data_IF_535903096082
#
_entry.id   IF_535903096082
#
_cell.length_a   1.000
_cell.length_b   1.000
_cell.length_c   1.000
_cell.angle_alpha   90.00
_cell.angle_beta   90.00
_cell.angle_gamma   90.00
#
_symmetry.space_group_name_H-M   'P 1'
#
loop_
_entity.id
_entity.type
_entity.pdbx_description
1 polymer ?
#
# COMPACT_ATOMS: atom_id res chain seq x y z
N UNK A 1 9.70 -0.50 3.69
CA UNK A 1 9.24 -0.24 2.35
C UNK A 1 8.39 -0.89 2.16
N UNK A 2 7.94 -1.98 1.73
CA UNK A 2 7.64 -2.82 0.69
C UNK A 2 5.72 -2.24 1.05
N UNK A 3 5.56 -1.87 2.03
CA UNK A 3 4.07 -1.61 2.62
C UNK A 3 4.22 -0.26 1.85
N UNK A 4 4.67 0.59 1.54
CA UNK A 4 4.72 2.09 1.13
C UNK A 4 4.89 1.74 -0.28
N UNK A 5 5.42 0.33 -0.98
CA UNK A 5 5.69 0.31 -2.43
C UNK A 5 4.18 -0.38 -3.01
N UNK A 6 3.42 -1.13 -1.81
CA UNK A 6 2.30 -1.87 -2.53
C UNK A 6 0.66 -0.90 -2.31
N UNK A 7 0.87 0.32 -1.35
CA UNK A 7 0.36 1.38 -1.62
C UNK A 7 0.38 1.96 -2.61
N UNK A 8 1.55 2.69 -2.90
CA UNK A 8 1.61 3.29 -4.19
C UNK A 8 1.46 2.51 -5.58
N UNK A 9 1.55 1.67 -5.29
CA UNK A 9 1.28 1.06 -6.31
C UNK A 9 0.20 0.68 -6.93
N UNK A 10 -0.96 0.60 -5.48
CA UNK A 10 -2.76 0.97 -6.09
C UNK A 10 -2.94 1.82 -6.39
N UNK A 11 -2.56 3.27 -5.64
CA UNK A 11 -2.49 4.72 -6.14
C UNK A 11 -2.70 4.70 -7.79
N UNK A 12 -0.93 4.16 -8.15
CA UNK A 12 -1.01 4.73 -9.79
C UNK A 12 -1.69 3.70 -10.25
N UNK A 13 -2.20 2.76 -9.95
CA UNK A 13 -3.02 1.76 -10.88
C UNK A 13 -4.05 2.27 -10.99
N UNK A 14 -4.93 2.94 -10.17
CA UNK A 14 -6.36 3.36 -9.71
C UNK A 14 -6.57 4.63 -11.01
N UNK A 15 -5.32 5.48 -10.65
CA UNK A 15 -5.17 6.84 -11.68
C UNK A 15 -4.22 6.83 -12.77
N UNK A 16 -3.98 5.66 -13.18
CA UNK A 16 -3.27 5.57 -14.41
C UNK A 16 -3.42 6.26 -15.73
N UNK A 17 -5.14 6.75 -15.70
CA UNK A 17 -5.30 7.46 -16.71
C UNK A 17 -5.07 8.96 -16.74
N UNK A 18 -4.66 9.61 -15.59
CA UNK A 18 -3.97 10.69 -15.09
C UNK A 18 -2.74 10.75 -15.75
N UNK A 19 -1.98 9.66 -15.52
CA UNK A 19 -0.26 9.95 -15.81
C UNK A 19 -0.31 9.15 -17.31
N UNK A 20 -0.81 10.25 -18.07
CA UNK A 20 -0.48 10.50 -19.39
C UNK A 20 0.28 9.55 -20.53
N UNK A 21 -0.10 8.15 -20.09
CA UNK A 21 0.66 6.83 -20.69
C UNK A 21 1.42 6.83 -19.88
N UNK A 22 2.24 7.44 -18.79
CA UNK A 22 3.17 7.54 -18.23
C UNK A 22 3.06 5.51 -16.66
N UNK A 23 1.51 5.56 -16.76
CA UNK A 23 1.45 5.18 -15.27
C UNK A 23 1.74 3.92 -15.67
N UNK A 24 1.85 3.23 -16.63
CA UNK A 24 2.22 1.60 -16.98
C UNK A 24 3.79 1.69 -16.80
N UNK A 25 4.50 2.86 -17.26
CA UNK A 25 5.97 2.14 -16.99
C UNK A 25 6.54 2.63 -15.86
N UNK A 26 5.89 3.15 -14.96
CA UNK A 26 5.91 3.40 -13.07
C UNK A 26 5.24 1.96 -12.75
N UNK A 27 3.87 1.54 -13.08
CA UNK A 27 3.80 0.21 -12.70
C UNK A 27 5.05 -1.22 -12.93
N UNK A 28 5.39 -0.94 -14.11
CA UNK A 28 6.53 -1.83 -14.38
C UNK A 28 7.76 -1.83 -14.18
N UNK A 29 8.27 -0.40 -13.83
CA UNK A 29 9.11 -0.10 -13.05
C UNK A 29 8.96 -0.51 -11.75
N UNK A 30 8.01 -0.72 -10.92
CA UNK A 30 7.61 -1.02 -9.76
C UNK A 30 8.02 -2.50 -9.60
N UNK A 31 7.72 -3.59 -10.71
CA UNK A 31 7.78 -4.91 -10.58
C UNK A 31 8.90 -5.01 -10.77
N UNK A 32 9.37 -4.62 -11.59
CA UNK A 32 10.77 -4.91 -11.75
C UNK A 32 11.91 -4.42 -10.02
N UNK A 33 11.32 -3.66 -9.52
CA UNK A 33 12.81 -3.32 -7.98
C UNK A 33 12.13 -4.08 -7.22
N UNK A 34 10.46 -4.60 -7.09
CA UNK A 34 10.01 -5.45 -6.03
C UNK A 34 10.59 -6.63 -6.14
N UNK A 35 10.62 -6.94 -8.11
CA UNK A 35 10.79 -8.42 -8.08
C UNK A 35 12.48 -8.44 -7.68
N UNK A 36 13.45 -7.59 -8.32
CA UNK A 36 14.63 -7.70 -7.60
C UNK A 36 14.98 -7.82 -5.82
N UNK A 37 14.43 -6.75 -5.44
CA UNK A 37 14.73 -6.67 -3.93
C UNK A 37 14.32 -8.06 -3.40
N UNK A 38 13.10 -9.16 -3.79
CA UNK A 38 12.68 -10.61 -3.32
C UNK A 38 13.90 -11.23 -3.41
N UNK A 39 14.23 -11.30 -4.77
CA UNK A 39 15.38 -12.27 -5.39
C UNK A 39 16.36 -12.32 -4.63
N UNK A 40 16.86 -10.79 -4.17
CA UNK A 40 18.01 -10.52 -3.32
C UNK A 40 17.56 -11.21 -2.22
N UNK A 41 16.85 -11.09 -1.33
CA UNK A 41 16.24 -11.88 -0.23
C UNK A 41 16.05 -13.54 -0.15
N UNK A 42 16.67 -13.94 -1.24
CA UNK A 42 16.32 -15.57 -1.57
C UNK A 42 18.21 -15.69 -1.39
N UNK A 43 18.82 -14.84 -1.89
CA UNK A 43 20.35 -14.72 -1.77
C UNK A 43 21.25 -14.65 -0.78
N UNK A 44 21.22 -13.38 -0.02
CA UNK A 44 21.29 -12.84 0.86
C UNK A 44 20.67 -13.41 2.41
N UNK A 45 21.72 -13.99 3.27
CA UNK A 45 21.17 -14.27 4.73
C UNK A 45 20.65 -13.31 5.79
N UNK A 46 19.51 -13.55 6.62
CA UNK A 46 18.40 -13.14 7.21
C UNK A 46 17.97 -11.52 6.28
N UNK A 47 18.13 -11.57 5.32
CA UNK A 47 16.69 -10.77 4.77
C UNK A 47 15.38 -12.09 4.65
N UNK A 48 13.96 -11.33 5.20
CA UNK A 48 12.85 -12.38 5.49
C UNK A 48 12.06 -11.73 3.98
N UNK A 49 12.06 -12.84 3.45
CA UNK A 49 11.19 -12.31 2.30
C UNK A 49 9.13 -12.83 2.86
N UNK A 50 8.86 -12.85 3.65
CA UNK A 50 7.63 -13.28 4.54
C UNK A 50 7.14 -12.10 4.94
N UNK A 51 8.16 -11.54 5.79
CA UNK A 51 8.13 -10.21 6.00
C UNK A 51 7.72 -8.78 5.10
N UNK A 52 8.17 -9.10 4.03
CA UNK A 52 8.83 -8.23 2.11
C UNK A 52 7.08 -8.53 1.85
N UNK A 53 6.92 -9.48 1.71
CA UNK A 53 5.48 -10.13 1.04
C UNK A 53 4.50 -9.50 1.77
N UNK A 54 4.26 -10.10 3.05
CA UNK A 54 3.24 -9.46 3.91
C UNK A 54 3.26 -8.07 4.33
N UNK A 55 4.05 -7.35 3.70
CA UNK A 55 4.33 -5.66 3.70
C UNK A 55 3.84 -5.42 2.58
N UNK A 56 3.82 -6.21 1.68
CA UNK A 56 3.50 -5.66 0.24
C UNK A 56 1.90 -5.87 -0.05
N UNK A 57 1.93 -6.93 0.73
CA UNK A 57 0.39 -7.11 0.34
C UNK A 57 -0.78 -6.43 1.46
N UNK A 58 -0.25 -6.18 2.96
CA UNK A 58 -1.15 -5.11 3.44
C UNK A 58 -1.01 -4.01 3.00
N UNK A 59 0.07 -3.40 2.69
CA UNK A 59 0.23 -1.90 1.34
C UNK A 59 -0.80 -1.72 0.50
N UNK A 60 -0.82 -2.46 -0.35
CA UNK A 60 -1.54 -2.45 -1.73
C UNK A 60 -3.35 -2.74 -1.03
N UNK A 61 -3.36 -3.60 -0.05
CA UNK A 61 -4.98 -3.24 1.08
C UNK A 61 -5.54 -2.06 1.55
N UNK A 62 -4.26 -1.57 2.33
CA UNK A 62 -4.74 -0.16 3.17
C UNK A 62 -4.32 0.89 1.91
N UNK A 63 -3.87 0.83 0.96
CA UNK A 63 -3.80 1.58 -0.41
C UNK A 63 -4.75 2.04 -0.81
N UNK A 64 -5.54 0.69 -1.11
CA UNK A 64 -6.70 0.80 -1.83
C UNK A 64 -8.11 1.14 -0.64
N UNK A 65 -8.16 0.89 0.42
CA UNK A 65 -8.90 1.44 1.38
C UNK A 65 -8.62 3.21 1.89
N UNK A 66 -7.52 3.40 1.76
CA UNK A 66 -7.03 4.27 1.91
C UNK A 66 -6.46 5.56 0.57
N UNK A 67 -6.59 5.16 -0.34
CA UNK A 67 -5.76 5.85 -1.40
C UNK A 67 -7.22 7.92 -1.52
N UNK A 68 -6.24 8.77 -1.45
CA UNK A 68 -7.22 9.69 -2.28
C UNK A 68 -7.75 9.38 -3.65
N UNK A 69 -8.83 9.83 -3.70
CA UNK A 69 -10.23 9.89 -4.98
C UNK A 69 -9.93 11.37 -5.35
N UNK A 70 -9.56 11.81 -6.15
CA UNK A 70 -9.44 13.18 -7.23
C UNK A 70 -10.71 12.97 -7.85
N UNK A 71 -11.71 13.83 -8.25
CA UNK A 71 -12.64 14.37 -8.98
C UNK A 71 -12.07 15.71 -9.66
N UNK A 72 -12.83 15.90 -11.11
CA UNK A 72 -12.28 17.30 -11.57
C UNK A 72 -13.84 17.96 -11.31
N UNK A 73 -13.37 18.66 -10.79
CA UNK A 73 -13.97 20.08 -10.20
C UNK A 73 -14.47 21.04 -11.44
N UNK A 74 -15.72 21.63 -11.62
CA UNK A 74 -16.12 22.65 -12.87
C UNK A 74 -14.61 23.84 -12.71
N UNK A 75 -14.19 24.06 -11.82
CA UNK A 75 -13.07 25.50 -11.42
C UNK A 75 -11.97 25.03 -11.40
N UNK A 76 -11.49 23.68 -12.34
CA UNK A 76 -10.36 23.07 -12.83
C UNK A 76 -8.89 22.62 -11.40
N UNK A 77 -10.08 22.77 -10.20
CA UNK A 77 -9.80 22.08 -8.62
C UNK A 77 -9.27 20.94 -8.57
N UNK A 78 -8.66 19.82 -8.10
CA UNK A 78 -8.96 18.53 -7.74
C UNK A 78 -9.30 18.62 -6.70
N UNK A 79 -10.73 17.52 -6.30
CA UNK A 79 -11.54 18.12 -4.77
C UNK A 79 -10.97 16.02 -4.61
N UNK A 80 -10.73 15.94 -3.17
CA UNK A 80 -10.09 14.53 -3.03
C UNK A 80 -11.65 14.48 -2.35
N UNK A 81 -12.19 13.01 -2.72
CA UNK A 81 -13.73 12.71 -2.16
C UNK A 81 -13.77 11.62 -1.09
N UNK A 82 -12.34 11.11 -1.17
CA UNK A 82 -11.75 9.76 0.35
C UNK A 82 -10.90 11.12 1.06
N UNK A 83 -11.03 11.85 0.87
CA UNK A 83 -10.10 12.29 2.30
C UNK A 83 -10.19 12.02 3.67
N UNK A 84 -8.95 11.96 4.25
CA UNK A 84 -8.75 10.96 6.15
C UNK A 84 -9.84 12.27 7.21
N UNK A 85 -10.19 13.65 6.61
CA UNK A 85 -11.08 14.12 7.08
C UNK A 85 -12.27 13.51 7.48
N UNK A 86 -13.30 13.12 6.47
CA UNK A 86 -14.39 12.62 6.66
C UNK A 86 -13.90 10.70 6.81
N UNK A 87 -13.35 10.15 6.75
CA UNK A 87 -12.79 9.11 6.89
C UNK A 87 -11.88 8.49 8.48
N UNK A 88 -11.65 9.10 9.04
CA UNK A 88 -10.86 9.26 10.06
C UNK A 88 -11.23 7.75 11.05
N UNK A 89 -12.67 7.67 11.21
CA UNK A 89 -13.25 6.26 12.26
C UNK A 89 -12.51 4.73 11.40
N UNK A 90 -12.19 5.01 10.26
CA UNK A 90 -11.88 4.03 9.52
C UNK A 90 -10.07 3.57 9.91
N UNK A 91 -9.49 4.78 10.06
CA UNK A 91 -8.42 4.56 10.31
C UNK A 91 -8.37 4.45 11.35
N UNK A 92 -8.78 4.58 12.71
CA UNK A 92 -8.73 4.19 14.19
C UNK A 92 -8.92 2.71 14.15
N UNK A 93 -10.41 2.48 13.29
CA UNK A 93 -10.73 1.00 13.19
C UNK A 93 -9.44 -0.35 12.58
N UNK A 94 -8.94 0.73 12.01
CA UNK A 94 -7.44 -0.24 11.10
C UNK A 94 -6.17 -0.39 12.18
N UNK A 95 -6.07 0.68 12.73
CA UNK A 95 -5.32 1.05 13.85
C UNK A 95 -6.02 -0.07 14.90
N UNK A 96 -6.63 -0.19 15.54
CA UNK A 96 -7.24 -1.00 16.84
C UNK A 96 -7.36 -1.95 15.83
N UNK A 97 -8.17 -2.76 14.58
CA UNK A 97 -7.63 -3.99 14.01
C UNK A 97 -6.19 -5.23 13.98
N UNK A 98 -4.95 -3.89 13.62
CA UNK A 98 -3.59 -4.37 13.77
C UNK A 98 -3.27 -4.52 15.01
N UNK A 99 -3.78 -3.69 16.06
CA UNK A 99 -3.43 -3.95 17.42
C UNK A 99 -3.89 -5.37 17.94
N UNK A 100 -4.95 -5.68 17.44
CA UNK A 100 -5.83 -6.91 17.58
C UNK A 100 -4.72 -8.13 16.97
N UNK A 101 -4.29 -7.79 15.77
CA UNK A 101 -3.68 -9.05 15.12
C UNK A 101 -2.32 -9.06 15.86
N UNK A 102 -1.66 -8.01 16.23
CA UNK A 102 -0.56 -8.40 16.66
C UNK A 102 -0.14 -8.77 18.29
N UNK A 103 -1.73 -8.32 19.44
CA UNK A 103 -2.01 -9.26 20.30
C UNK A 103 -2.00 -10.50 20.20
N UNK A 104 -3.23 -10.90 19.31
CA UNK A 104 -3.02 -12.33 19.35
C UNK A 104 -2.13 -13.24 18.84
N UNK A 105 -0.69 -12.40 17.84
CA UNK A 105 0.12 -13.15 17.15
C UNK A 105 1.34 -13.07 18.27
N UNK A 106 1.38 -12.34 19.67
CA UNK A 106 1.73 -11.99 20.86
C UNK A 106 1.78 -13.71 21.35
N UNK A 107 0.31 -13.83 21.93
CA UNK A 107 -0.53 -14.37 22.32
C UNK A 107 -0.23 -16.04 21.84
N UNK A 108 -0.02 -16.32 20.88
CA UNK A 108 -0.14 -17.74 20.07
C UNK A 108 1.89 -17.95 19.94
N UNK A 109 2.67 -17.02 19.65
CA UNK A 109 3.87 -17.21 20.14
C UNK A 109 4.47 -17.71 21.02
N UNK A 110 4.31 -16.45 22.57
CA UNK A 110 4.67 -16.26 23.38
C UNK A 110 4.43 -16.95 24.84
N UNK A 111 3.41 -18.20 24.23
CA UNK A 111 2.93 -19.22 24.88
C UNK A 111 4.00 -21.26 24.83
#
# INVERSE_FOLDING_TARGET
MFGLVGAYSIFVLSHRRAFRGEGVFALLWLVVVVGINLSIGLFVKNVDNYAHIGGLLSGCLLGWWFMPSYRPSPTRVLTDVHGLTYRWPLALLTILGTLILVMIALYLTGG
#
